data_IF_434744614335
#
_entry.id   IF_434744614335
#
_cell.length_a   1.000
_cell.length_b   1.000
_cell.length_c   1.000
_cell.angle_alpha   90.00
_cell.angle_beta   90.00
_cell.angle_gamma   90.00
#
_symmetry.space_group_name_H-M   'P 1'
#
loop_
_entity.id
_entity.type
_entity.pdbx_description
1 polymer ?
#
# COMPACT_ATOMS: atom_id res chain seq x y z
N UNK A 1 14.70 9.26 37.14
CA UNK A 1 15.51 8.65 35.92
C UNK A 1 14.49 8.09 34.98
N UNK A 2 14.27 8.90 34.22
CA UNK A 2 13.14 8.85 33.11
C UNK A 2 13.27 7.83 32.18
N UNK A 3 12.28 6.91 31.71
CA UNK A 3 12.15 6.03 30.37
C UNK A 3 12.51 6.59 29.57
N UNK A 4 13.39 6.21 28.32
CA UNK A 4 13.35 7.07 27.12
C UNK A 4 11.76 6.43 26.66
N UNK A 5 11.37 7.55 26.36
CA UNK A 5 9.78 7.56 25.67
C UNK A 5 9.96 6.56 24.46
N UNK A 6 9.33 5.63 24.48
CA UNK A 6 8.74 4.86 23.25
C UNK A 6 8.16 5.93 22.08
N UNK A 7 9.25 6.51 21.28
CA UNK A 7 8.50 7.59 19.90
C UNK A 7 7.60 6.81 19.35
N UNK A 8 6.14 7.73 19.34
CA UNK A 8 5.18 7.38 18.71
C UNK A 8 5.06 7.06 17.34
N UNK A 9 6.60 6.94 16.69
CA UNK A 9 6.78 6.29 15.50
C UNK A 9 6.83 5.06 15.95
N UNK A 10 7.05 4.16 16.63
CA UNK A 10 6.86 3.18 16.75
C UNK A 10 5.59 1.87 16.64
N UNK A 11 4.47 2.75 15.99
CA UNK A 11 3.37 2.56 15.82
C UNK A 11 2.97 2.55 14.44
N UNK A 12 4.30 2.62 13.34
CA UNK A 12 4.19 2.60 11.79
C UNK A 12 3.20 1.73 11.46
N UNK A 13 1.98 2.25 10.63
CA UNK A 13 1.30 0.72 10.31
C UNK A 13 2.10 0.19 9.11
N UNK A 14 2.09 -0.96 9.31
CA UNK A 14 3.22 -1.91 8.72
C UNK A 14 2.41 -2.09 7.22
N UNK A 15 2.18 -1.47 6.29
CA UNK A 15 1.38 -1.21 4.83
C UNK A 15 1.95 -1.38 3.95
N UNK A 16 1.83 -2.04 3.12
CA UNK A 16 2.73 -2.03 1.61
C UNK A 16 1.67 -1.75 0.79
N UNK A 17 1.91 -0.49 -0.29
CA UNK A 17 0.22 -0.79 -1.18
C UNK A 17 1.59 -0.14 -2.40
N UNK A 18 1.03 -0.90 -3.37
CA UNK A 18 1.22 -1.37 -4.90
C UNK A 18 0.19 -0.61 -5.61
N UNK A 19 0.09 0.01 -6.52
CA UNK A 19 -0.53 0.28 -7.97
C UNK A 19 -0.14 -0.51 -8.87
N UNK A 20 -1.23 -1.02 -9.54
CA UNK A 20 -0.74 -1.76 -10.99
C UNK A 20 -1.70 -1.97 -11.77
N UNK A 21 -1.42 -2.11 -13.12
CA UNK A 21 -2.38 -2.12 -14.16
C UNK A 21 -2.88 -3.72 -14.77
N UNK A 22 -4.26 -3.73 -14.40
CA UNK A 22 -3.76 -4.94 -15.62
C UNK A 22 -5.83 -5.12 -16.55
N UNK A 23 -5.94 -6.30 -17.06
CA UNK A 23 -6.58 -6.20 -18.29
C UNK A 23 -8.35 -6.46 -17.72
N UNK A 24 -8.28 -7.33 -16.14
CA UNK A 24 -9.25 -7.37 -16.10
C UNK A 24 -9.54 -7.70 -14.54
N UNK A 25 -10.47 -7.96 -13.35
CA UNK A 25 -10.65 -8.02 -12.46
C UNK A 25 -10.06 -9.26 -11.55
N UNK A 26 -10.68 -10.23 -13.04
CA UNK A 26 -9.49 -11.79 -12.55
C UNK A 26 -8.23 -11.94 -12.55
N UNK A 27 -7.90 -11.06 -13.70
CA UNK A 27 -5.84 -11.15 -13.67
C UNK A 27 -5.46 -10.44 -12.55
N UNK A 28 -6.21 -9.24 -12.08
CA UNK A 28 -5.57 -8.41 -10.85
C UNK A 28 -5.95 -9.97 -9.70
N UNK A 29 -6.60 -10.65 -9.23
CA UNK A 29 -6.89 -11.38 -8.08
C UNK A 29 -5.97 -12.21 -8.20
N UNK A 30 -4.99 -12.57 -9.56
CA UNK A 30 -4.30 -13.74 -9.44
C UNK A 30 -3.54 -12.99 -8.38
N UNK A 31 -2.71 -11.80 -8.67
CA UNK A 31 -1.41 -10.92 -7.61
C UNK A 31 -1.71 -11.24 -5.88
N UNK A 32 -2.63 -11.52 -6.20
CA UNK A 32 -3.11 -11.79 -4.05
C UNK A 32 -1.93 -12.90 -3.79
N UNK A 33 -1.71 -13.98 -4.57
CA UNK A 33 -1.12 -15.19 -4.61
C UNK A 33 0.22 -15.15 -4.89
N UNK A 34 0.58 -14.05 -5.10
CA UNK A 34 2.17 -13.60 -5.58
C UNK A 34 2.93 -13.41 -4.18
N UNK A 35 3.77 -13.23 -3.29
CA UNK A 35 4.56 -13.51 -2.52
C UNK A 35 5.12 -11.77 -2.53
N UNK A 36 5.66 -11.34 -3.68
CA UNK A 36 6.28 -10.43 -4.03
C UNK A 36 5.09 -9.37 -4.97
N UNK A 37 3.90 -9.14 -4.95
CA UNK A 37 2.82 -8.87 -5.05
C UNK A 37 2.89 -7.97 -7.03
N UNK A 38 2.26 -7.48 -7.33
CA UNK A 38 2.53 -7.27 -9.03
C UNK A 38 3.85 -7.18 -9.46
N UNK A 39 4.58 -6.70 -8.78
CA UNK A 39 6.14 -6.58 -9.10
C UNK A 39 6.53 -7.82 -9.45
N UNK A 40 5.85 -9.25 -9.17
CA UNK A 40 6.73 -10.67 -9.46
C UNK A 40 6.86 -10.70 -11.17
N UNK A 41 8.19 -11.09 -11.20
CA UNK A 41 9.02 -11.38 -12.49
C UNK A 41 7.63 -11.86 -13.20
N UNK A 42 8.06 -12.14 -14.37
CA UNK A 42 7.68 -12.87 -15.68
C UNK A 42 8.22 -13.75 -16.00
N UNK A 43 7.78 -14.75 -16.38
CA UNK A 43 8.63 -16.03 -16.65
C UNK A 43 9.20 -15.56 -18.07
N UNK A 44 10.40 -15.63 -18.06
CA UNK A 44 11.37 -15.71 -19.27
C UNK A 44 11.69 -14.49 -19.94
N UNK A 45 10.84 -13.28 -19.88
CA UNK A 45 11.49 -11.64 -20.19
C UNK A 45 12.44 -11.33 -18.74
N UNK A 46 12.32 -12.00 -18.03
CA UNK A 46 12.45 -11.08 -16.37
C UNK A 46 12.38 -9.86 -15.87
N UNK A 47 10.92 -9.63 -16.78
CA UNK A 47 10.44 -8.38 -15.74
C UNK A 47 9.21 -7.85 -15.50
N UNK A 48 8.92 -7.27 -14.77
CA UNK A 48 7.76 -7.26 -13.64
C UNK A 48 6.54 -7.70 -14.92
N UNK A 49 5.91 -8.43 -13.93
CA UNK A 49 4.59 -9.15 -14.47
C UNK A 49 3.48 -8.01 -15.14
N UNK A 50 3.37 -6.90 -14.05
CA UNK A 50 2.67 -5.67 -14.44
C UNK A 50 3.74 -4.61 -14.10
N UNK A 51 3.09 -3.55 -14.76
CA UNK A 51 2.95 -2.20 -14.91
C UNK A 51 2.94 -1.66 -13.39
N UNK A 52 4.07 -1.38 -12.48
CA UNK A 52 3.89 -1.36 -11.11
C UNK A 52 4.06 0.64 -10.66
N UNK A 53 3.19 1.20 -9.69
CA UNK A 53 3.92 2.34 -8.50
C UNK A 53 4.38 1.96 -7.24
N UNK A 54 4.55 2.00 -6.59
CA UNK A 54 5.09 2.14 -4.87
C UNK A 54 4.38 3.33 -4.29
N UNK A 55 3.35 3.49 -3.59
CA UNK A 55 3.08 4.70 -2.83
C UNK A 55 3.53 4.59 -1.57
N UNK A 56 3.46 5.89 -0.54
CA UNK A 56 4.03 5.25 1.21
C UNK A 56 2.08 4.97 2.05
N UNK A 57 2.40 4.07 2.94
CA UNK A 57 1.83 3.80 3.16
C UNK A 57 0.71 4.26 3.90
N UNK A 58 -0.44 4.12 3.44
CA UNK A 58 -1.77 4.93 3.75
C UNK A 58 -2.77 3.99 3.07
N UNK A 59 -3.55 3.61 3.87
CA UNK A 59 -4.66 2.30 3.60
C UNK A 59 -5.74 2.93 2.34
N UNK A 60 -5.67 1.88 1.02
CA UNK A 60 -6.12 2.31 0.04
C UNK A 60 -7.46 2.87 0.17
N UNK A 61 -8.32 2.47 0.99
CA UNK A 61 -9.57 3.17 0.91
C UNK A 61 -9.50 4.58 0.80
N UNK A 62 -9.18 4.98 2.00
CA UNK A 62 -8.64 6.53 2.65
C UNK A 62 -7.81 6.90 1.19
N UNK A 63 -6.53 6.76 0.67
CA UNK A 63 -5.83 7.09 -0.34
C UNK A 63 -6.88 7.55 -1.85
N UNK A 64 -7.41 6.29 -2.08
CA UNK A 64 -8.22 6.56 -3.20
C UNK A 64 -9.07 7.66 -2.96
N UNK A 65 -9.79 7.92 -1.94
CA UNK A 65 -11.35 8.34 -1.71
C UNK A 65 -10.73 10.37 -1.69
N UNK A 66 -9.90 10.67 -1.02
CA UNK A 66 -9.21 11.69 -0.87
C UNK A 66 -8.34 12.13 -2.15
N UNK A 67 -7.54 11.44 -2.86
CA UNK A 67 -7.22 11.63 -4.24
C UNK A 67 -8.54 11.78 -5.94
N UNK A 68 -9.85 11.03 -5.29
CA UNK A 68 -10.89 11.34 -6.31
C UNK A 68 -11.80 12.93 -5.71
N UNK A 69 -11.31 13.02 -4.39
CA UNK A 69 -12.14 14.33 -4.33
C UNK A 69 -11.22 15.44 -4.95
N UNK A 70 -9.90 15.23 -4.64
CA UNK A 70 -8.88 16.53 -5.25
C UNK A 70 -9.03 16.35 -6.52
N UNK A 71 -9.09 15.21 -7.08
CA UNK A 71 -8.88 15.41 -8.80
C UNK A 71 -10.21 15.55 -9.39
N UNK A 72 -11.16 15.04 -9.08
CA UNK A 72 -12.72 14.69 -9.60
C UNK A 72 -13.19 16.16 -9.44
N UNK A 73 -13.17 16.89 -8.31
CA UNK A 73 -14.21 17.64 -7.74
C UNK A 73 -15.18 17.49 -7.56
N UNK A 74 -15.12 16.24 -6.67
CA UNK A 74 -16.63 15.49 -5.98
C UNK A 74 -16.22 15.31 -4.72
N UNK A 75 -17.57 15.53 -4.01
CA UNK A 75 -17.84 15.77 -2.36
C UNK A 75 -17.32 13.77 -1.88
N UNK A 76 -16.42 13.76 -0.97
CA UNK A 76 -15.40 12.72 -0.26
C UNK A 76 -16.65 11.30 -0.40
N UNK A 77 -17.61 11.97 0.25
CA UNK A 77 -19.00 10.79 0.47
C UNK A 77 -19.61 10.22 -1.08
N UNK A 78 -19.71 10.84 -1.98
CA UNK A 78 -20.11 10.43 -3.23
C UNK A 78 -19.09 9.70 -3.67
N UNK A 79 -17.76 9.98 -3.88
CA UNK A 79 -16.68 8.69 -4.03
C UNK A 79 -16.59 7.62 -3.40
N UNK A 80 -16.75 8.06 -2.20
CA UNK A 80 -16.72 6.64 -1.42
C UNK A 80 -18.11 5.72 -1.42
N UNK A 81 -18.93 6.57 -2.27
CA UNK A 81 -20.53 5.95 -2.30
C UNK A 81 -20.45 4.94 -3.99
N UNK A 82 -19.35 5.33 -4.77
CA UNK A 82 -19.24 5.00 -6.08
C UNK A 82 -19.14 3.19 -5.83
N UNK A 83 -19.23 2.41 -6.65
CA UNK A 83 -19.38 0.64 -6.41
C UNK A 83 -17.88 0.12 -6.38
N UNK A 84 -16.97 0.89 -7.29
CA UNK A 84 -15.76 0.63 -7.81
C UNK A 84 -14.56 1.25 -6.77
N UNK A 85 -14.93 1.95 -5.74
CA UNK A 85 -14.45 3.26 -5.01
C UNK A 85 -13.39 2.01 -4.25
N UNK A 86 -12.50 1.41 -4.19
CA UNK A 86 -11.51 0.58 -3.37
C UNK A 86 -12.30 -0.90 -2.88
N UNK A 87 -13.15 -1.61 -4.01
CA UNK A 87 -14.04 -2.18 -3.46
C UNK A 87 -12.86 -3.60 -3.78
N UNK A 88 -13.15 -4.71 -2.93
CA UNK A 88 -12.53 -5.83 -2.92
C UNK A 88 -12.75 -6.69 -4.20
N UNK A 89 -11.46 -6.82 -4.77
CA UNK A 89 -11.23 -7.86 -6.24
C UNK A 89 -10.91 -9.39 -5.10
N UNK A 90 -9.59 -9.51 -4.51
CA UNK A 90 -9.58 -10.58 -3.85
C UNK A 90 -8.85 -10.45 -2.56
N UNK A 91 -8.57 -11.59 -1.77
CA UNK A 91 -7.73 -11.39 -0.22
C UNK A 91 -9.04 -11.46 0.53
N UNK A 92 -8.09 -12.37 1.68
CA UNK A 92 -8.95 -12.63 3.15
C UNK A 92 -8.09 -12.15 4.21
N UNK A 93 -8.80 -12.47 5.65
CA UNK A 93 -8.08 -12.11 6.90
C UNK A 93 -7.10 -11.21 6.75
N UNK A 94 -6.16 -11.05 7.34
CA UNK A 94 -5.01 -10.46 7.32
C UNK A 94 -3.84 -9.83 5.58
N UNK A 95 -4.35 -10.17 4.83
CA UNK A 95 -4.13 -9.97 3.37
C UNK A 95 -3.22 -10.92 3.12
N UNK A 96 -2.13 -10.52 1.46
CA UNK A 96 -2.93 -9.35 0.80
C UNK A 96 -4.15 -9.34 0.19
N UNK A 97 -4.31 -8.49 -0.14
CA UNK A 97 -6.12 -7.72 -0.65
C UNK A 97 -5.68 -7.18 -2.37
N UNK A 98 -6.01 -7.23 -3.35
CA UNK A 98 -6.40 -6.31 -4.29
C UNK A 98 -7.95 -5.44 -3.79
N UNK A 99 -7.92 -4.20 -4.37
CA UNK A 99 -8.92 -3.52 -4.38
C UNK A 99 -8.99 -2.29 -5.50
N UNK A 100 -10.19 -2.46 -6.25
CA UNK A 100 -10.39 -1.38 -7.42
C UNK A 100 -10.05 -0.07 -7.44
N UNK A 101 -9.17 0.52 -8.33
CA UNK A 101 -9.67 1.91 -8.77
C UNK A 101 -10.42 2.29 -9.61
N UNK A 102 -11.17 3.15 -8.92
CA UNK A 102 -12.36 3.40 -10.07
C UNK A 102 -12.48 4.47 -11.35
N UNK A 103 -12.71 3.73 -12.81
CA UNK A 103 -12.09 4.63 -13.83
C UNK A 103 -12.33 5.98 -14.20
N UNK A 104 -13.36 6.41 -13.38
CA UNK A 104 -13.29 8.15 -13.12
C UNK A 104 -12.22 8.69 -12.25
N UNK A 105 -11.35 8.17 -11.42
CA UNK A 105 -9.89 8.26 -10.81
C UNK A 105 -8.85 7.81 -11.59
N UNK A 106 -8.74 6.59 -12.19
CA UNK A 106 -7.78 6.24 -13.21
C UNK A 106 -7.33 7.44 -14.11
N UNK A 107 -8.93 7.81 -15.09
CA UNK A 107 -9.05 9.09 -15.88
C UNK A 107 -8.47 10.26 -15.52
N UNK A 108 -8.65 10.59 -14.19
CA UNK A 108 -8.96 11.87 -13.74
C UNK A 108 -7.01 12.04 -13.35
N UNK A 109 -6.44 11.00 -13.20
CA UNK A 109 -4.93 10.76 -12.60
C UNK A 109 -4.37 10.75 -13.91
N UNK A 110 -4.81 10.24 -15.15
CA UNK A 110 -4.06 10.08 -16.28
C UNK A 110 -3.68 11.27 -17.43
N UNK A 111 -5.11 12.33 -17.01
CA UNK A 111 -5.38 13.95 -17.57
C UNK A 111 -4.87 14.98 -16.77
N UNK A 112 -4.72 14.62 -15.25
CA UNK A 112 -3.68 15.32 -14.83
C UNK A 112 -2.50 15.81 -14.77
N UNK A 113 -2.08 17.04 -14.91
CA UNK A 113 -0.81 18.11 -15.03
C UNK A 113 -0.01 17.37 -14.05
N UNK A 114 1.50 17.06 -13.87
CA UNK A 114 2.32 16.84 -13.25
C UNK A 114 2.31 18.20 -12.07
N UNK A 115 1.83 19.36 -11.93
CA UNK A 115 1.89 20.53 -11.16
C UNK A 115 0.78 20.17 -10.44
N UNK A 116 -0.70 19.86 -11.28
CA UNK A 116 -2.20 19.64 -10.12
C UNK A 116 -1.23 18.49 -9.62
N UNK A 117 -0.88 17.32 -9.77
CA UNK A 117 -0.21 15.93 -8.98
C UNK A 117 0.33 16.97 -7.92
N UNK A 118 1.05 17.43 -7.93
CA UNK A 118 2.30 17.95 -6.94
C UNK A 118 1.41 19.14 -5.73
N UNK A 119 1.03 19.59 -6.49
CA UNK A 119 -0.17 20.64 -5.73
C UNK A 119 -0.96 19.51 -4.71
N UNK A 120 -2.32 18.74 -5.02
CA UNK A 120 -2.29 17.73 -4.03
C UNK A 120 -1.67 16.80 -3.08
N UNK A 121 -0.49 16.49 -4.13
CA UNK A 121 0.40 16.13 -2.75
C UNK A 121 1.09 17.12 -1.74
N UNK A 122 1.26 18.08 -1.75
CA UNK A 122 1.33 19.23 -0.77
C UNK A 122 0.16 19.21 -0.10
N UNK A 123 -1.18 19.63 -0.40
CA UNK A 123 -2.06 19.24 0.16
C UNK A 123 -2.68 18.29 1.09
N UNK A 124 -2.23 17.17 0.39
CA UNK A 124 -2.47 16.14 1.59
C UNK A 124 -1.38 15.99 2.82
N UNK A 125 -0.52 16.05 2.53
CA UNK A 125 1.15 16.40 3.27
C UNK A 125 0.52 17.35 4.73
N UNK A 126 -0.35 18.77 4.80
CA UNK A 126 -0.47 19.60 5.52
C UNK A 126 -1.67 18.87 6.40
N UNK A 127 -2.33 17.60 6.16
CA UNK A 127 -3.81 17.24 6.40
C UNK A 127 -3.15 15.74 8.09
N UNK A 128 -1.77 16.31 7.86
CA UNK A 128 -1.34 14.77 9.08
C UNK A 128 -0.87 13.26 9.23
N UNK A 129 -0.22 13.17 7.59
CA UNK A 129 0.05 12.07 7.04
C UNK A 129 1.34 11.80 7.37
N UNK A 130 2.29 10.71 7.56
CA UNK A 130 3.32 10.70 7.79
C UNK A 130 4.21 10.56 6.43
N UNK A 131 4.01 10.51 5.62
CA UNK A 131 4.82 11.22 4.20
C UNK A 131 4.87 12.63 3.73
N UNK A 132 6.55 12.79 3.79
CA UNK A 132 6.51 14.40 3.70
C UNK A 132 6.06 14.82 1.80
N UNK A 133 6.13 15.54 1.82
CA UNK A 133 5.15 16.39 0.36
C UNK A 133 6.46 15.79 -0.76
N UNK A 134 7.90 15.97 -0.41
CA UNK A 134 8.90 15.86 -1.24
C UNK A 134 8.68 14.07 -1.99
N UNK A 135 8.50 13.43 -1.10
CA UNK A 135 8.04 11.84 -1.48
C UNK A 135 6.64 11.50 -2.12
N UNK A 136 5.94 12.43 -1.84
CA UNK A 136 4.01 11.97 -2.30
C UNK A 136 4.60 12.53 -3.68
N UNK A 137 4.57 14.04 -3.97
CA UNK A 137 4.37 14.24 -4.97
C UNK A 137 5.05 13.50 -6.09
N UNK A 138 6.50 12.86 -6.93
CA UNK A 138 6.65 12.36 -7.25
C UNK A 138 5.65 10.81 -7.62
N UNK A 139 5.61 9.96 -6.68
CA UNK A 139 4.54 9.11 -6.13
C UNK A 139 3.62 9.28 -7.44
N UNK A 140 2.86 10.57 -6.63
CA UNK A 140 1.37 10.81 -7.38
C UNK A 140 1.15 11.14 -9.12
N UNK A 141 2.69 11.91 -9.49
CA UNK A 141 2.92 11.83 -10.88
C UNK A 141 2.96 10.23 -11.46
N UNK A 142 4.10 9.48 -10.89
CA UNK A 142 4.44 7.96 -11.21
C UNK A 142 3.20 7.09 -11.33
N UNK A 143 1.64 7.63 -10.59
CA UNK A 143 0.61 6.88 -10.05
C UNK A 143 -0.32 7.91 -12.02
N UNK A 144 -0.16 8.59 -12.53
CA UNK A 144 -1.06 9.80 -13.03
C UNK A 144 0.19 9.17 -14.56
N UNK A 145 1.40 8.82 -14.62
CA UNK A 145 1.46 8.20 -15.99
C UNK A 145 1.14 7.27 -16.11
N UNK A 146 1.34 5.74 -14.62
CA UNK A 146 0.70 4.22 -14.77
C UNK A 146 -0.53 4.33 -15.81
N UNK A 147 -1.75 5.42 -14.57
CA UNK A 147 -3.47 5.62 -15.11
C UNK A 147 -2.51 5.78 -17.04
N UNK A 148 -1.90 6.90 -17.41
CA UNK A 148 -1.99 7.04 -18.98
C UNK A 148 -1.54 5.59 -19.70
N UNK A 149 -0.48 4.94 -18.93
CA UNK A 149 -0.19 4.27 -19.92
C UNK A 149 -1.35 2.79 -19.88
N UNK A 150 -2.07 2.45 -18.36
CA UNK A 150 -3.03 1.59 -18.69
C UNK A 150 -4.41 2.01 -19.61
N UNK A 151 -4.25 3.20 -19.77
CA UNK A 151 -5.64 3.75 -20.74
C UNK A 151 -5.40 3.23 -22.41
N UNK A 152 -3.96 3.59 -22.50
CA UNK A 152 -3.47 3.14 -23.79
C UNK A 152 -3.60 1.91 -24.37
N UNK A 153 -3.73 0.67 -23.37
CA UNK A 153 -3.42 -0.35 -23.78
C UNK A 153 -4.93 -1.11 -22.71
N UNK A 154 -5.81 -0.45 -22.32
CA UNK A 154 -7.85 -0.78 -21.58
C UNK A 154 -7.44 -1.28 -20.59
N UNK A 155 -6.49 -0.99 -19.93
CA UNK A 155 -6.42 -2.14 -18.53
C UNK A 155 -6.85 -0.70 -17.77
N UNK A 156 -7.52 -1.49 -16.24
CA UNK A 156 -7.95 -0.95 -15.22
C UNK A 156 -6.79 -0.64 -14.17
N UNK A 157 -6.68 0.07 -13.21
CA UNK A 157 -6.13 0.39 -12.20
C UNK A 157 -6.66 -0.47 -10.95
N UNK A 158 -5.53 -0.88 -10.42
CA UNK A 158 -5.93 -1.99 -8.99
C UNK A 158 -4.42 -1.51 -8.03
N UNK A 159 -4.98 -1.49 -6.54
CA UNK A 159 -4.18 -1.45 -5.54
C UNK A 159 -3.89 -2.74 -4.83
N UNK A 160 -2.65 -3.63 -5.02
CA UNK A 160 -2.15 -4.55 -4.02
C UNK A 160 -1.88 -3.97 -2.65
N UNK A 161 -2.36 -4.34 -1.72
CA UNK A 161 -2.29 -3.96 -0.24
C UNK A 161 -1.72 -5.34 0.42
N UNK A 162 -0.73 -5.34 1.70
CA UNK A 162 -0.47 -6.11 2.27
C UNK A 162 -0.40 -5.46 3.97
N UNK A 163 -0.43 -6.43 4.97
CA UNK A 163 0.44 -5.86 6.37
C UNK A 163 2.00 -6.29 5.80
N UNK A 164 3.10 -5.67 6.44
CA UNK A 164 4.44 -6.24 6.94
C UNK A 164 4.22 -6.51 8.43
N UNK A 165 4.32 -8.13 8.47
CA UNK A 165 4.46 -8.36 10.21
C UNK A 165 5.29 -7.22 10.80
N UNK A 166 4.47 -6.46 11.76
CA UNK A 166 5.87 -5.78 12.64
C UNK A 166 6.92 -6.83 13.37
N UNK A 167 7.53 -6.88 13.06
CA UNK A 167 8.98 -7.91 13.35
C UNK A 167 8.39 -8.05 14.98
N UNK A 168 8.94 -8.98 15.70
CA UNK A 168 8.80 -9.30 17.35
C UNK A 168 9.39 -8.22 18.12
N UNK A 169 8.75 -7.29 18.61
CA UNK A 169 8.96 -6.42 19.99
C UNK A 169 10.27 -7.55 20.66
N UNK A 170 11.62 -7.06 20.57
CA UNK A 170 12.30 -8.76 21.03
C UNK A 170 11.81 -8.91 22.24
N UNK A 171 11.57 -10.37 21.74
CA UNK A 171 11.03 -11.50 23.08
C UNK A 171 11.94 -11.60 23.66
N UNK A 172 11.92 -10.99 25.09
CA UNK A 172 12.55 -10.73 25.73
C UNK A 172 13.38 -12.63 26.06
N UNK A 173 14.82 -12.58 26.24
CA UNK A 173 15.61 -13.21 25.84
C UNK A 173 15.40 -14.20 27.13
N UNK A 174 14.28 -15.13 27.89
CA UNK A 174 14.10 -15.18 29.18
C UNK A 174 15.47 -16.39 29.48
N UNK A 175 15.89 -15.77 30.27
CA UNK A 175 17.30 -17.03 30.72
C UNK A 175 16.84 -18.27 31.05
N UNK A 176 18.01 -19.02 30.54
CA UNK A 176 17.71 -20.76 30.26
C UNK A 176 17.12 -21.40 31.56
N UNK A 177 16.04 -21.60 32.21
CA UNK A 177 15.73 -22.13 33.08
C UNK A 177 15.59 -23.68 33.26
N UNK A 178 16.94 -24.20 33.91
CA UNK A 178 16.92 -25.54 33.92
C UNK A 178 18.38 -25.78 33.91
N UNK A 179 18.67 -26.78 34.36
CA UNK A 179 18.48 -27.46 36.06
C UNK A 179 20.02 -27.78 37.35
N UNK A 180 19.33 -27.36 38.40
CA UNK A 180 20.23 -28.01 39.25
C UNK A 180 19.62 -29.27 39.44
N UNK A 181 20.07 -30.48 39.21
CA UNK A 181 20.44 -31.75 40.17
C UNK A 181 20.97 -32.16 41.10
N UNK A 182 20.69 -32.07 42.71
CA UNK A 182 21.58 -32.21 43.83
C UNK A 182 22.14 -33.86 43.87
N UNK A 183 23.31 -33.66 44.63
CA UNK A 183 23.61 -34.70 46.00
C UNK A 183 24.16 -36.31 44.67
N UNK A 184 25.37 -36.50 45.31
CA UNK A 184 25.08 -37.03 46.88
C UNK A 184 26.90 -37.45 47.42
N UNK A 185 27.31 -37.14 48.37
CA UNK A 185 28.65 -38.57 48.87
C UNK A 185 28.10 -39.58 48.78
N UNK A 186 29.23 -40.75 48.96
CA UNK A 186 30.71 -40.78 49.96
C UNK A 186 31.62 -41.73 48.93
N UNK A 187 32.92 -41.59 49.69
CA UNK A 187 33.72 -42.25 50.53
C UNK A 187 34.65 -41.43 50.91
#
# INVERSE_FOLDING_TARGET
MDLPGASRDDLAAPLVTDYFAAPTDAVAATVVHQEAGPSVLARGSGRPLFDTVRLPAVEPFVMLGRLAEALCARPYAEVTAHPRHGALVDGADEGPWVVTVSDELASALAAAAPERLAAVARDWATTGTAAAPDRLAPAFVALGELAGRAGQVRHALYCWTRLTPLGPAAVAAGPPSGGRVRTSRPA
#
